data_IF_897346737093
#
_entry.id   IF_897346737093
#
_cell.length_a   1.000
_cell.length_b   1.000
_cell.length_c   1.000
_cell.angle_alpha   90.00
_cell.angle_beta   90.00
_cell.angle_gamma   90.00
#
_symmetry.space_group_name_H-M   'P 1'
#
loop_
_entity.id
_entity.type
_entity.pdbx_description
1 polymer ?
#
# COMPACT_ATOMS: atom_id res chain seq x y z
N UNK A 1 -1.55 10.85 -0.31
CA UNK A 1 -0.50 10.09 -1.35
C UNK A 1 0.58 9.59 -0.68
N UNK A 2 1.75 10.14 -0.71
CA UNK A 2 3.18 9.67 0.09
C UNK A 2 2.82 8.70 1.24
N UNK A 3 1.70 10.08 2.18
CA UNK A 3 1.64 9.17 3.28
C UNK A 3 1.15 7.77 3.40
N UNK A 4 0.32 7.47 3.00
CA UNK A 4 0.01 5.53 2.95
C UNK A 4 1.47 5.15 3.05
N UNK A 5 1.81 5.20 1.48
CA UNK A 5 3.09 4.52 1.28
C UNK A 5 4.25 4.60 1.88
N UNK A 6 4.49 5.47 2.38
CA UNK A 6 5.27 6.09 3.42
C UNK A 6 5.30 5.35 4.75
N UNK A 7 4.03 5.56 5.07
CA UNK A 7 3.50 4.54 6.34
C UNK A 7 3.43 3.30 6.70
N UNK A 8 3.09 2.47 5.10
CA UNK A 8 3.30 1.17 5.21
C UNK A 8 4.77 0.81 4.87
N UNK A 9 5.26 1.58 4.57
CA UNK A 9 7.28 1.15 3.53
C UNK A 9 7.71 1.57 5.22
N UNK A 10 7.76 2.57 5.76
CA UNK A 10 8.20 2.89 7.59
C UNK A 10 8.15 1.88 8.57
N UNK A 11 6.44 1.17 8.52
CA UNK A 11 6.18 0.37 9.56
C UNK A 11 6.63 -1.11 9.73
N UNK A 12 7.01 -1.59 7.97
CA UNK A 12 7.07 -2.67 7.69
C UNK A 12 8.77 -3.44 8.36
N UNK A 13 8.76 -4.93 8.51
CA UNK A 13 10.40 -5.45 8.42
C UNK A 13 10.58 -5.69 7.20
N UNK A 14 11.65 -5.82 7.11
CA UNK A 14 12.01 -6.17 5.84
C UNK A 14 12.55 -7.65 5.71
N UNK A 15 11.90 -8.63 4.94
CA UNK A 15 12.24 -10.02 4.94
C UNK A 15 12.16 -10.57 3.19
N UNK A 16 13.28 -11.21 3.34
CA UNK A 16 13.52 -11.91 1.64
C UNK A 16 12.00 -12.49 1.30
N UNK A 17 12.08 -12.48 -0.07
CA UNK A 17 11.09 -13.28 -0.76
C UNK A 17 10.63 -14.44 -0.11
N UNK A 18 9.27 -14.60 0.30
CA UNK A 18 8.47 -15.46 1.45
C UNK A 18 7.42 -16.32 0.20
N UNK A 19 7.32 -17.73 -0.22
CA UNK A 19 6.68 -18.33 -0.66
C UNK A 19 5.33 -18.45 0.35
N UNK A 20 4.02 -18.02 0.21
CA UNK A 20 2.62 -17.95 0.95
C UNK A 20 2.09 -18.81 0.68
N UNK A 21 1.19 -19.74 1.44
CA UNK A 21 0.11 -20.49 0.89
C UNK A 21 -0.74 -20.42 1.56
N UNK A 22 -1.90 -20.13 0.60
CA UNK A 22 -3.46 -19.98 1.36
C UNK A 22 -4.23 -20.73 2.23
N UNK A 23 -4.65 -20.05 3.32
CA UNK A 23 -5.46 -20.39 4.42
C UNK A 23 -6.94 -21.46 3.91
N UNK A 24 -7.21 -20.68 2.76
CA UNK A 24 -8.46 -21.14 1.74
C UNK A 24 -8.56 -20.89 0.72
N UNK A 25 -9.57 -21.17 0.40
CA UNK A 25 -10.43 -20.68 -1.19
C UNK A 25 -10.50 -19.15 -1.56
N UNK A 26 -9.90 -18.19 -2.61
CA UNK A 26 -10.54 -17.03 -2.81
C UNK A 26 -11.40 -16.74 -4.15
N UNK A 27 -12.30 -16.40 -4.17
CA UNK A 27 -13.02 -16.30 -5.08
C UNK A 27 -12.40 -14.69 -6.18
N UNK A 28 -11.68 -14.74 -7.16
CA UNK A 28 -11.49 -13.90 -7.68
C UNK A 28 -12.23 -12.71 -8.41
N UNK A 29 -12.74 -11.79 -7.82
CA UNK A 29 -14.23 -10.65 -7.45
C UNK A 29 -14.04 -9.77 -8.99
N UNK A 30 -15.33 -9.80 -9.59
CA UNK A 30 -14.73 -9.22 -10.72
C UNK A 30 -15.34 -8.19 -10.65
N UNK A 31 -15.89 -7.75 -9.79
CA UNK A 31 -15.79 -6.36 -9.04
C UNK A 31 -14.18 -5.23 -8.55
N UNK A 32 -14.17 -4.60 -9.73
CA UNK A 32 -13.03 -3.65 -9.64
C UNK A 32 -12.91 -3.15 -8.00
N UNK A 33 -13.98 -2.86 -7.23
CA UNK A 33 -13.88 -2.07 -6.43
C UNK A 33 -13.56 -3.09 -5.19
N UNK A 34 -13.78 -4.28 -5.34
CA UNK A 34 -13.86 -5.18 -4.40
C UNK A 34 -12.20 -5.45 -3.80
N UNK A 35 -12.67 -5.51 -2.35
CA UNK A 35 -11.12 -5.62 -1.52
C UNK A 35 -11.58 -7.20 -0.77
N UNK A 36 -11.01 -8.23 -1.09
CA UNK A 36 -11.00 -9.16 0.27
C UNK A 36 -9.76 -9.79 0.85
N UNK A 37 -10.25 -9.88 2.30
CA UNK A 37 -9.57 -10.03 3.29
C UNK A 37 -8.88 -11.55 3.23
N UNK A 38 -7.31 -11.49 3.02
CA UNK A 38 -6.59 -12.36 3.23
C UNK A 38 -5.89 -12.70 4.27
N UNK A 39 -5.69 -14.18 4.11
CA UNK A 39 -4.76 -15.19 5.19
C UNK A 39 -4.15 -16.00 4.42
N UNK A 40 -2.84 -15.99 5.07
CA UNK A 40 -1.76 -17.12 3.93
C UNK A 40 -1.26 -17.64 4.80
N UNK A 41 0.25 -18.78 4.97
CA UNK A 41 0.85 -19.33 5.77
C UNK A 41 2.17 -19.41 4.89
N UNK A 42 3.32 -19.89 5.51
CA UNK A 42 4.73 -20.28 5.11
C UNK A 42 4.59 -22.06 5.03
N UNK A 43 5.20 -22.72 4.46
CA UNK A 43 5.66 -23.88 4.40
C UNK A 43 5.59 -24.49 5.51
N UNK A 44 5.06 -25.59 6.27
CA UNK A 44 5.05 -26.46 7.21
C UNK A 44 6.29 -26.76 8.06
N UNK A 45 7.31 -27.33 7.47
CA UNK A 45 8.47 -27.42 8.13
C UNK A 45 9.29 -26.31 8.60
N UNK A 46 8.83 -24.75 8.14
CA UNK A 46 9.61 -23.92 8.62
C UNK A 46 9.08 -23.66 9.97
N UNK A 47 9.93 -22.61 10.90
CA UNK A 47 9.97 -22.40 12.48
C UNK A 47 8.37 -21.71 12.10
N UNK A 48 8.52 -20.27 11.03
CA UNK A 48 7.26 -19.51 11.06
C UNK A 48 5.90 -20.02 10.43
N UNK A 49 5.98 -21.57 10.35
CA UNK A 49 4.37 -22.19 9.57
C UNK A 49 3.47 -21.95 10.67
N UNK A 50 3.92 -21.83 11.99
CA UNK A 50 2.63 -21.30 12.86
C UNK A 50 2.41 -19.97 12.64
N UNK A 51 2.74 -19.30 12.13
CA UNK A 51 2.48 -18.37 11.44
C UNK A 51 1.78 -17.77 10.91
N UNK A 52 0.78 -16.84 11.04
CA UNK A 52 0.03 -16.00 9.61
C UNK A 52 0.22 -14.95 8.95
N UNK A 53 -0.06 -15.02 7.99
CA UNK A 53 0.26 -13.49 7.13
C UNK A 53 -0.92 -13.33 6.33
N UNK A 54 -0.90 -12.16 6.86
CA UNK A 54 -2.87 -11.44 6.62
C UNK A 54 -2.21 -10.28 5.52
N UNK A 55 -4.09 -9.70 5.32
CA UNK A 55 -3.85 -8.82 4.14
C UNK A 55 -4.98 -8.48 3.30
N UNK A 56 -4.90 -7.84 2.28
CA UNK A 56 -5.81 -7.82 1.17
C UNK A 56 -5.81 -8.36 -0.39
N UNK A 57 -6.64 -8.98 -1.13
CA UNK A 57 -6.49 -9.57 -2.13
C UNK A 57 -7.28 -8.02 -3.15
N UNK A 58 -6.85 -7.42 -3.85
CA UNK A 58 -7.29 -6.51 -4.36
C UNK A 58 -7.12 -6.57 -6.32
N UNK A 59 -8.60 -6.24 -7.07
CA UNK A 59 -8.40 -6.43 -8.74
C UNK A 59 -7.40 -5.53 -9.05
N UNK A 60 -6.72 -5.27 -10.37
CA UNK A 60 -6.04 -4.20 -10.56
C UNK A 60 -6.30 -4.46 -12.37
N UNK A 61 -6.45 -3.07 -13.19
CA UNK A 61 -6.50 -3.26 -14.26
C UNK A 61 -5.09 -2.18 -14.96
N UNK A 62 -4.87 -2.71 -16.27
CA UNK A 62 -4.28 -2.24 -16.76
C UNK A 62 -4.03 -0.89 -17.68
N UNK A 63 -3.82 0.30 -17.07
CA UNK A 63 -3.95 1.12 -17.73
C UNK A 63 -2.83 1.86 -18.11
N UNK A 64 -1.49 1.28 -18.17
CA UNK A 64 -0.76 0.95 -18.94
C UNK A 64 -0.48 -0.09 -20.40
N UNK A 65 0.42 0.99 -20.91
CA UNK A 65 0.71 -0.07 -22.46
C UNK A 65 2.12 -0.86 -21.76
N UNK A 66 1.73 -1.96 -22.23
CA UNK A 66 2.13 -3.51 -22.14
C UNK A 66 3.52 -3.76 -22.92
N UNK A 67 4.60 -4.07 -23.39
CA UNK A 67 5.34 -4.25 -24.20
C UNK A 67 5.64 -5.52 -24.19
N UNK A 68 5.42 -6.17 -25.46
CA UNK A 68 5.64 -8.11 -25.31
C UNK A 68 6.40 -8.14 -26.54
N UNK A 69 8.19 -8.70 -25.69
CA UNK A 69 8.42 -9.02 -26.42
C UNK A 69 9.05 -10.35 -26.38
N UNK A 70 8.18 -11.15 -28.47
CA UNK A 70 8.43 -12.59 -28.47
C UNK A 70 9.27 -12.78 -29.82
N UNK A 71 10.71 -12.83 -28.98
CA UNK A 71 11.72 -12.93 -29.68
C UNK A 71 12.09 -11.43 -29.73
N UNK A 72 12.65 -11.37 -31.22
CA UNK A 72 13.07 -9.98 -32.17
C UNK A 72 11.87 -9.12 -32.06
N UNK A 73 10.49 -9.82 -31.96
CA UNK A 73 9.09 -8.89 -32.55
C UNK A 73 8.62 -8.37 -31.22
N UNK A 74 8.70 -6.74 -30.94
CA UNK A 74 8.14 -6.54 -29.90
C UNK A 74 6.71 -5.99 -30.01
N UNK A 75 5.64 -6.33 -29.75
CA UNK A 75 4.23 -6.21 -29.90
C UNK A 75 3.82 -5.01 -28.55
N UNK A 76 2.99 -3.81 -29.13
CA UNK A 76 2.80 -3.52 -27.70
C UNK A 76 1.39 -3.54 -27.53
N UNK A 77 0.84 -3.56 -26.10
CA UNK A 77 -0.55 -3.59 -25.98
C UNK A 77 -1.31 -2.42 -25.33
N UNK A 78 -2.06 -1.69 -25.99
CA UNK A 78 -2.95 -0.89 -25.47
C UNK A 78 -3.23 -1.11 -24.12
N UNK A 79 -3.52 0.34 -23.05
CA UNK A 79 -4.14 0.14 -21.95
C UNK A 79 -5.92 -0.74 -22.03
N UNK A 80 -5.93 -0.97 -21.40
CA UNK A 80 -6.93 -2.28 -20.92
C UNK A 80 -8.02 -1.34 -19.58
N UNK A 81 -7.96 -0.67 -19.27
CA UNK A 81 -8.80 0.10 -18.14
C UNK A 81 -9.70 -0.43 -17.64
N UNK A 82 -11.03 -0.93 -18.14
CA UNK A 82 -12.18 -1.36 -18.35
C UNK A 82 -12.17 -2.72 -18.22
N UNK A 83 -11.33 -3.34 -17.84
CA UNK A 83 -11.28 -5.22 -17.50
C UNK A 83 -9.88 -5.38 -16.41
N UNK A 84 -10.57 -6.05 -15.69
CA UNK A 84 -9.47 -6.79 -14.60
C UNK A 84 -8.57 -7.64 -15.28
N UNK A 85 -7.10 -7.22 -15.20
CA UNK A 85 -6.39 -7.96 -15.78
C UNK A 85 -5.50 -9.23 -14.37
N UNK A 86 -5.50 -8.85 -13.34
CA UNK A 86 -5.41 -9.55 -12.39
C UNK A 86 -5.50 -9.28 -10.86
N UNK A 87 -5.33 -9.78 -10.18
CA UNK A 87 -5.70 -9.58 -8.65
C UNK A 87 -3.95 -9.21 -8.14
N UNK A 88 -3.90 -8.14 -7.10
CA UNK A 88 -2.89 -8.09 -6.08
C UNK A 88 -3.31 -8.60 -4.86
N UNK A 89 -1.89 -8.86 -4.27
CA UNK A 89 -2.10 -9.35 -2.69
C UNK A 89 -1.19 -8.16 -1.95
N UNK A 90 -1.35 -7.60 -1.07
CA UNK A 90 -1.20 -6.83 -0.14
C UNK A 90 -0.65 -7.39 1.26
N UNK A 91 0.06 -8.20 1.68
CA UNK A 91 0.16 -8.27 3.05
C UNK A 91 0.79 -7.14 3.81
N UNK A 92 0.27 -6.81 5.29
CA UNK A 92 0.44 -5.99 6.21
C UNK A 92 0.92 -6.46 7.42
N UNK A 93 0.76 -7.45 7.64
CA UNK A 93 0.68 -8.50 9.04
C UNK A 93 0.90 -9.51 8.76
N UNK A 94 1.83 -9.97 9.49
CA UNK A 94 2.51 -11.26 10.55
C UNK A 94 1.85 -11.47 11.58
N UNK A 95 1.49 -12.57 11.79
CA UNK A 95 0.36 -13.01 13.26
C UNK A 95 1.35 -14.49 13.58
N UNK A 96 1.98 -14.20 14.71
CA UNK A 96 2.00 -15.34 15.53
C UNK A 96 2.22 -15.59 17.12
N UNK A 97 0.80 -16.25 16.98
CA UNK A 97 -0.01 -16.24 18.67
C UNK A 97 -0.31 -14.68 18.85
N UNK A 98 -0.01 -14.78 20.07
CA UNK A 98 -0.73 -12.98 20.96
C UNK A 98 0.42 -11.59 19.55
N UNK A 99 1.65 -11.92 19.18
CA UNK A 99 2.43 -11.41 19.10
C UNK A 99 2.14 -11.41 16.97
N UNK A 100 1.59 -9.59 17.09
CA UNK A 100 1.09 -8.86 15.80
C UNK A 100 2.96 -8.01 15.37
N UNK A 101 3.24 -8.18 14.12
CA UNK A 101 4.03 -7.98 13.80
C UNK A 101 3.94 -7.35 12.18
N UNK A 102 4.16 -6.18 11.89
CA UNK A 102 3.94 -5.03 10.38
C UNK A 102 4.54 -5.76 9.52
N UNK A 103 4.49 -6.63 8.40
CA UNK A 103 4.96 -6.36 7.54
C UNK A 103 4.70 -5.75 5.80
N UNK A 104 5.32 -5.97 4.99
CA UNK A 104 5.05 -5.67 3.92
C UNK A 104 5.46 -6.41 2.63
N UNK A 105 4.29 -6.82 1.97
CA UNK A 105 4.56 -8.26 1.40
C UNK A 105 3.65 -7.88 0.15
N UNK A 106 4.13 -7.77 -1.35
CA UNK A 106 3.36 -7.52 -2.37
C UNK A 106 3.18 -8.87 -3.37
N UNK A 107 1.97 -9.27 -3.81
CA UNK A 107 2.20 -10.70 -4.89
C UNK A 107 1.00 -9.89 -5.91
N UNK A 108 1.27 -10.75 -6.84
CA UNK A 108 0.09 -10.39 -8.03
C UNK A 108 -0.04 -11.67 -9.00
N UNK A 109 -1.38 -11.95 -9.20
CA UNK A 109 -1.84 -12.97 -10.22
C UNK A 109 -1.97 -12.49 -11.70
N UNK A 110 -1.52 -12.33 -12.59
CA UNK A 110 -1.56 -11.80 -13.68
C UNK A 110 -2.51 -12.85 -14.61
N UNK A 111 -3.46 -12.67 -15.23
CA UNK A 111 -4.72 -13.78 -15.95
C UNK A 111 -5.36 -14.46 -14.76
N UNK A 112 -6.55 -14.51 -15.09
CA UNK A 112 -7.63 -14.68 -14.16
C UNK A 112 -8.47 -15.77 -15.29
N UNK A 113 -8.08 -16.82 -16.06
CA UNK A 113 -8.40 -17.60 -16.98
C UNK A 113 -8.49 -19.14 -16.79
N UNK A 114 -10.13 -18.79 -16.10
CA UNK A 114 -10.59 -20.14 -15.01
C UNK A 114 -9.87 -20.68 -13.80
N UNK A 115 -11.21 -20.56 -13.20
CA UNK A 115 -10.26 -20.82 -11.91
C UNK A 115 -9.24 -22.07 -11.39
N UNK A 116 -8.13 -22.38 -11.06
CA UNK A 116 -7.21 -23.03 -10.48
C UNK A 116 -6.01 -22.79 -10.14
N UNK A 117 -6.07 -22.04 -8.89
CA UNK A 117 -4.72 -21.68 -8.10
C UNK A 117 -3.92 -23.64 -8.01
N UNK A 118 -2.36 -23.07 -8.88
CA UNK A 118 -1.44 -24.40 -8.94
C UNK A 118 -0.97 -24.18 -7.51
N UNK A 119 -1.69 -25.07 -6.58
CA UNK A 119 -0.93 -25.44 -5.46
C UNK A 119 -1.05 -24.26 -4.26
N UNK A 120 -2.01 -23.05 -4.69
CA UNK A 120 -2.54 -22.61 -3.27
C UNK A 120 -1.38 -21.68 -2.62
N UNK A 121 -0.40 -21.35 -3.70
CA UNK A 121 0.65 -20.96 -3.21
C UNK A 121 1.20 -19.26 -3.77
N UNK A 122 1.49 -18.05 -3.51
CA UNK A 122 1.91 -16.80 -4.10
C UNK A 122 3.65 -16.71 -3.41
N UNK A 123 4.10 -16.45 -4.35
CA UNK A 123 5.34 -15.57 -3.78
C UNK A 123 4.83 -14.08 -3.93
N UNK A 124 5.50 -13.45 -2.65
CA UNK A 124 5.53 -12.30 -2.23
C UNK A 124 6.54 -11.76 -1.95
N UNK A 125 6.55 -10.54 -2.63
CA UNK A 125 8.29 -9.88 -2.69
C UNK A 125 8.12 -8.41 -1.57
N UNK A 126 9.18 -7.83 -1.42
CA UNK A 126 9.45 -6.67 -1.28
C UNK A 126 9.63 -5.69 -1.66
N UNK A 127 8.66 -4.58 -2.03
CA UNK A 127 8.96 -3.90 -3.45
C UNK A 127 8.99 -2.26 -2.14
N UNK A 128 9.30 -2.09 -1.25
CA UNK A 128 9.83 -0.61 -0.40
C UNK A 128 11.15 -0.31 -0.87
N UNK A 129 11.82 -1.46 -1.39
CA UNK A 129 13.65 -1.35 -2.13
C UNK A 129 13.34 -1.12 -3.34
N UNK A 130 12.49 -1.52 -4.10
CA UNK A 130 12.70 -1.46 -4.91
C UNK A 130 12.73 0.16 -5.61
N UNK A 131 13.09 0.29 -6.82
CA UNK A 131 13.62 1.84 -7.39
C UNK A 131 11.79 1.83 -7.93
N UNK A 132 11.42 3.24 -8.15
CA UNK A 132 9.60 3.68 -8.54
C UNK A 132 10.10 2.78 -9.55
N UNK A 133 10.72 3.26 -11.18
CA UNK A 133 10.51 2.74 -12.04
C UNK A 133 10.14 1.21 -12.21
N UNK A 134 10.76 0.21 -10.99
CA UNK A 134 10.91 -1.45 -11.06
C UNK A 134 9.86 -1.53 -10.16
N UNK A 135 8.68 -0.97 -9.81
CA UNK A 135 7.88 -1.04 -9.04
C UNK A 135 7.07 -1.86 -9.64
N UNK A 136 6.05 -2.56 -9.54
CA UNK A 136 5.02 -2.96 -10.06
C UNK A 136 3.72 -1.88 -10.40
N UNK A 137 3.69 -1.86 -11.86
CA UNK A 137 3.10 -0.73 -11.99
C UNK A 137 1.76 -0.78 -11.57
N UNK A 138 0.76 -1.92 -11.27
CA UNK A 138 -0.86 -1.88 -10.06
C UNK A 138 -0.70 -1.04 -9.09
N UNK A 139 0.86 -1.28 -8.26
CA UNK A 139 0.97 -0.77 -6.81
C UNK A 139 0.11 0.13 -6.36
N UNK A 140 0.36 1.44 -7.16
CA UNK A 140 -0.31 2.76 -7.30
C UNK A 140 -1.84 2.65 -7.46
N UNK A 141 -2.14 1.96 -8.62
CA UNK A 141 -3.46 2.11 -8.82
C UNK A 141 -4.39 1.00 -7.39
N UNK A 142 -3.81 0.45 -7.01
CA UNK A 142 -4.38 -0.49 -5.85
C UNK A 142 -4.22 0.07 -4.56
N UNK A 143 -3.23 0.88 -4.38
CA UNK A 143 -3.48 1.30 -2.72
C UNK A 143 -4.06 2.72 -3.00
N UNK A 144 -4.29 3.58 -3.76
CA UNK A 144 -5.41 4.52 -3.97
C UNK A 144 -6.67 3.68 -4.45
N UNK A 145 -6.96 2.42 -4.68
CA UNK A 145 -8.35 2.36 -4.58
C UNK A 145 -8.65 1.78 -3.43
N UNK A 146 -7.85 0.61 -2.47
CA UNK A 146 -8.44 0.86 -1.28
C UNK A 146 -7.94 1.83 -0.27
N UNK A 147 -7.60 2.79 -0.61
CA UNK A 147 -7.90 3.96 0.77
C UNK A 147 -9.11 4.80 0.28
N UNK A 148 -9.83 4.71 -0.96
CA UNK A 148 -10.75 5.29 -1.44
C UNK A 148 -11.58 4.27 -1.02
N UNK A 149 -11.70 2.79 -1.11
CA UNK A 149 -12.79 2.09 -0.83
C UNK A 149 -13.17 2.16 0.68
N UNK A 150 -12.03 2.26 1.54
CA UNK A 150 -11.94 2.25 3.28
C UNK A 150 -12.89 3.17 3.69
N UNK A 151 -13.46 4.49 3.13
CA UNK A 151 -14.58 5.04 3.76
C UNK A 151 -15.76 4.34 3.57
N UNK A 152 -15.78 2.96 2.97
CA UNK A 152 -17.21 2.65 3.40
C UNK A 152 -17.19 0.27 3.32
N UNK A 153 -15.56 0.10 3.08
CA UNK A 153 -15.60 -1.27 3.12
C UNK A 153 -14.49 -1.58 4.31
N UNK A 154 -15.33 -2.44 5.31
CA UNK A 154 -14.48 -2.58 6.39
C UNK A 154 -12.96 -2.92 6.89
N UNK A 155 -12.77 -4.10 5.54
CA UNK A 155 -11.65 -4.67 5.32
C UNK A 155 -10.53 -3.75 5.10
N UNK A 156 -10.87 -2.63 4.06
CA UNK A 156 -10.42 -2.28 3.20
C UNK A 156 -9.65 -0.75 4.63
N UNK A 157 -10.89 -0.29 5.56
CA UNK A 157 -10.72 0.61 6.24
C UNK A 157 -9.31 -0.09 7.68
N UNK A 158 -9.95 -1.39 8.47
CA UNK A 158 -9.15 -2.09 8.98
C UNK A 158 -7.45 -2.40 8.83
N UNK A 159 -7.04 -2.55 7.39
CA UNK A 159 -5.80 -2.33 6.41
C UNK A 159 -5.25 -0.96 6.73
N UNK A 160 -6.08 0.16 6.43
CA UNK A 160 -5.61 1.45 6.47
C UNK A 160 -5.39 1.84 7.92
N UNK A 161 -6.10 1.79 8.39
CA UNK A 161 -5.88 1.66 10.65
C UNK A 161 -4.54 0.94 10.90
N UNK A 162 -4.45 -0.22 10.30
CA UNK A 162 -3.43 -0.82 11.03
C UNK A 162 -2.08 -0.13 10.57
N UNK A 163 -1.92 -0.12 9.34
CA UNK A 163 -0.65 0.58 8.69
C UNK A 163 -0.64 1.83 9.47
N UNK A 164 -1.48 3.32 9.57
CA UNK A 164 -1.78 4.16 10.22
C UNK A 164 -0.73 3.68 11.79
N UNK A 165 -1.51 2.98 12.38
CA UNK A 165 -0.70 2.63 14.05
C UNK A 165 0.13 2.17 13.85
N UNK A 166 0.49 1.05 13.02
CA UNK A 166 2.13 0.25 13.10
C UNK A 166 3.29 1.15 12.66
N UNK A 167 2.90 2.92 12.06
CA UNK A 167 3.80 3.22 11.65
C UNK A 167 4.24 4.50 12.69
N UNK A 168 3.77 4.60 13.30
CA UNK A 168 3.60 5.57 14.75
C UNK A 168 4.52 5.15 16.11
N UNK A 169 4.33 3.45 15.91
CA UNK A 169 5.27 2.89 17.07
C UNK A 169 7.25 3.00 16.67
N UNK A 170 7.54 3.56 15.67
CA UNK A 170 8.98 3.43 15.51
C UNK A 170 9.34 5.20 14.46
N UNK A 171 8.69 6.05 15.35
CA UNK A 171 9.33 7.41 14.37
C UNK A 171 10.66 7.47 15.48
N UNK A 172 12.33 8.11 14.83
CA UNK A 172 13.03 8.54 16.12
C UNK A 172 12.44 9.85 16.40
N UNK A 173 13.44 9.94 17.41
CA UNK A 173 13.30 11.51 17.52
C UNK A 173 13.16 13.15 16.67
N UNK A 174 13.43 12.44 15.88
CA UNK A 174 13.77 13.57 14.60
C UNK A 174 12.10 14.04 14.09
N UNK A 175 11.14 13.71 14.43
CA UNK A 175 10.15 14.11 14.18
C UNK A 175 9.34 15.57 14.53
N UNK A 176 10.37 15.15 16.50
CA UNK A 176 10.42 16.78 16.97
C UNK A 176 10.95 17.82 16.18
N UNK A 177 12.22 17.81 15.43
CA UNK A 177 13.06 18.33 14.83
C UNK A 177 11.77 18.86 13.78
N UNK A 178 11.76 18.40 12.36
CA UNK A 178 10.38 18.09 11.91
C UNK A 178 9.25 19.01 12.28
N UNK A 179 8.60 19.19 13.08
CA UNK A 179 7.70 19.92 13.36
C UNK A 179 7.93 21.12 14.39
N UNK A 180 9.04 20.95 14.96
CA UNK A 180 9.68 22.79 15.00
C UNK A 180 10.30 23.02 13.83
N UNK A 181 10.76 22.66 13.01
CA UNK A 181 11.13 23.60 11.75
C UNK A 181 9.94 23.86 10.67
N UNK A 182 8.96 23.38 11.14
CA UNK A 182 7.41 23.46 10.84
C UNK A 182 6.51 24.64 11.73
N UNK A 183 6.89 24.90 13.02
CA UNK A 183 6.52 25.96 13.65
C UNK A 183 7.80 27.69 13.65
N UNK A 184 8.39 27.49 13.10
CA UNK A 184 9.27 28.84 12.59
C UNK A 184 8.24 29.44 11.40
N UNK A 185 7.11 30.09 11.63
CA UNK A 185 6.55 30.61 10.85
C UNK A 185 7.71 31.82 9.90
N UNK A 186 7.89 32.15 8.28
CA UNK A 186 8.08 33.56 8.43
C UNK A 186 7.95 34.58 8.46
N UNK A 187 8.60 35.31 9.21
CA UNK A 187 8.69 36.73 9.24
C UNK A 187 8.25 37.52 8.47
N UNK A 188 7.24 38.65 8.04
CA UNK A 188 7.08 39.62 7.65
C UNK A 188 7.41 39.54 6.06
N UNK A 189 6.35 39.87 5.16
CA UNK A 189 6.41 40.07 4.35
C UNK A 189 6.09 41.99 4.35
N UNK A 190 6.28 42.80 4.36
CA UNK A 190 6.35 44.19 4.58
C UNK A 190 4.94 44.51 3.70
N UNK A 191 4.32 45.47 4.25
CA UNK A 191 3.48 46.22 3.53
C UNK A 191 3.75 48.11 4.51
N UNK A 192 4.41 48.86 3.22
CA UNK A 192 4.83 50.11 4.24
C UNK A 192 4.04 51.26 4.01
N UNK A 193 3.86 51.90 5.20
CA UNK A 193 3.64 53.61 5.41
C UNK A 193 1.97 53.41 5.14
N UNK A 194 1.35 54.47 5.72
CA UNK A 194 1.29 55.30 6.72
C UNK A 194 0.31 56.57 6.93
N UNK A 195 0.02 57.57 7.59
CA UNK A 195 -0.36 57.33 9.28
C UNK A 195 -1.89 57.89 9.54
N UNK A 196 -2.61 57.19 10.76
CA UNK A 196 -2.68 57.85 12.35
C UNK A 196 -3.73 58.98 12.07
N UNK A 197 -4.80 58.64 12.08
CA UNK A 197 -5.55 60.16 12.23
C UNK A 197 -6.51 59.91 14.28
N UNK A 198 -5.58 60.59 14.57
CA UNK A 198 -5.91 60.81 16.31
C UNK A 198 -7.64 60.63 16.77
N UNK A 199 -7.57 59.50 17.91
CA UNK A 199 -9.13 60.36 18.82
C UNK A 199 -8.57 61.15 19.80
N UNK A 200 -9.25 62.02 19.35
CA UNK A 200 -9.44 63.18 20.77
C UNK A 200 -10.51 62.88 21.75
N UNK A 201 -9.96 62.83 22.76
CA UNK A 201 -10.81 62.68 24.29
C UNK A 201 -11.62 63.97 24.78
N UNK A 202 -12.52 64.09 25.36
CA UNK A 202 -13.23 65.12 26.47
C UNK A 202 -13.45 66.69 26.03
N UNK A 203 -14.68 67.12 25.92
CA UNK A 203 -15.78 66.71 27.05
C UNK A 203 -16.91 66.51 27.05
#
# INVERSE_FOLDING_TARGET
MLDLLNGVFLAATLLTNITLYSDQDYDFAADREAVVAVSTHREWWRDESKCKYTGLMVPFVRDWEEVVKHGEIETVRPPEPDKTVGHAFIINRKVCGDTVTPVFRTAEINRTWSGFLYKHSIAAFDVTDMRPDQRPKWLEQVLRRVERVSAHDANAKAFIEFNKTASFEKMPDDLAVLLKNLGDKPDAASVSSSPEATPATTQ
#
